data_IF_340867097894
#
_entry.id   IF_340867097894
#
_cell.length_a   1.000
_cell.length_b   1.000
_cell.length_c   1.000
_cell.angle_alpha   90.00
_cell.angle_beta   90.00
_cell.angle_gamma   90.00
#
_symmetry.space_group_name_H-M   'P 1'
#
loop_
_entity.id
_entity.type
_entity.pdbx_description
1 polymer ?
#
# COMPACT_ATOMS: atom_id res chain seq x y z
N UNK A 1 3.91 -34.77 -15.38
CA UNK A 1 5.07 -33.99 -15.24
C UNK A 1 4.56 -32.54 -14.81
N UNK A 2 3.55 -32.59 -14.51
CA UNK A 2 2.80 -30.91 -13.80
C UNK A 2 3.32 -30.81 -12.27
N UNK A 3 3.44 -32.43 -11.33
CA UNK A 3 3.11 -32.19 -10.06
C UNK A 3 4.15 -32.07 -9.35
N UNK A 4 5.60 -31.18 -10.50
CA UNK A 4 7.01 -30.85 -9.79
C UNK A 4 7.00 -29.60 -9.83
N UNK A 5 6.31 -28.52 -10.98
CA UNK A 5 6.22 -27.23 -10.25
C UNK A 5 5.06 -27.07 -9.48
N UNK A 6 3.93 -27.24 -9.44
CA UNK A 6 2.81 -26.86 -8.86
C UNK A 6 3.33 -27.00 -7.33
N UNK A 7 4.26 -28.20 -6.79
CA UNK A 7 4.58 -28.58 -5.77
C UNK A 7 5.83 -27.72 -5.12
N UNK A 8 6.57 -27.44 -6.19
CA UNK A 8 7.71 -26.14 -6.02
C UNK A 8 6.81 -25.17 -5.37
N UNK A 9 6.07 -24.43 -6.07
CA UNK A 9 5.27 -23.17 -6.28
C UNK A 9 4.51 -23.08 -4.39
N UNK A 10 4.34 -24.37 -4.25
CA UNK A 10 3.48 -24.41 -2.98
C UNK A 10 3.89 -24.63 -1.31
N UNK A 11 5.57 -24.95 -1.92
CA UNK A 11 6.05 -25.08 -0.69
C UNK A 11 7.14 -23.99 -0.94
N UNK A 12 7.30 -22.86 -1.70
CA UNK A 12 8.10 -21.95 -1.97
C UNK A 12 7.21 -20.69 -1.22
N UNK A 13 6.01 -20.60 -1.34
CA UNK A 13 5.08 -19.87 -0.68
C UNK A 13 4.63 -20.48 0.68
N UNK A 14 4.90 -21.25 1.13
CA UNK A 14 4.44 -21.35 2.60
C UNK A 14 5.59 -21.31 3.15
N UNK A 15 7.10 -21.34 2.84
CA UNK A 15 8.29 -21.19 3.68
C UNK A 15 8.30 -19.33 3.85
N UNK A 16 7.79 -19.06 2.11
CA UNK A 16 7.70 -17.45 2.57
C UNK A 16 6.66 -17.03 3.89
N UNK A 17 5.65 -18.06 3.76
CA UNK A 17 4.56 -16.73 4.94
C UNK A 17 5.43 -17.89 6.07
N UNK A 18 5.92 -18.67 6.77
CA UNK A 18 6.67 -19.29 7.79
C UNK A 18 7.76 -18.27 8.24
N UNK A 19 8.62 -18.01 7.40
CA UNK A 19 9.76 -17.36 7.39
C UNK A 19 9.44 -15.79 7.82
N UNK A 20 8.06 -14.80 7.49
CA UNK A 20 7.65 -13.96 8.12
C UNK A 20 7.01 -14.21 9.79
N UNK A 21 6.71 -15.11 9.93
CA UNK A 21 6.36 -15.28 11.12
C UNK A 21 6.98 -15.45 11.79
N UNK A 22 7.67 -16.05 11.66
CA UNK A 22 9.25 -16.14 12.55
C UNK A 22 10.04 -15.02 13.12
N UNK A 23 9.91 -13.83 12.27
CA UNK A 23 10.87 -12.83 12.56
C UNK A 23 10.40 -12.06 13.98
N UNK A 24 11.31 -11.59 15.05
CA UNK A 24 11.11 -10.44 16.16
C UNK A 24 10.16 -9.08 15.40
N UNK A 25 9.81 -8.97 16.41
CA UNK A 25 8.82 -7.61 16.45
C UNK A 25 9.94 -6.54 15.82
N UNK A 26 11.06 -6.43 16.73
CA UNK A 26 12.24 -5.34 16.06
C UNK A 26 12.77 -5.48 14.43
N UNK A 27 12.63 -6.91 13.78
CA UNK A 27 12.90 -7.02 12.50
C UNK A 27 11.75 -7.01 11.69
N UNK A 28 10.55 -6.62 12.00
CA UNK A 28 9.34 -6.26 11.85
C UNK A 28 9.25 -4.92 11.26
N UNK A 29 9.68 -4.04 12.39
CA UNK A 29 9.80 -2.62 12.35
C UNK A 29 10.58 -1.92 11.22
N UNK A 30 11.83 -2.97 11.10
CA UNK A 30 13.17 -2.41 9.82
C UNK A 30 11.95 -2.50 8.87
N UNK A 31 11.28 -3.99 8.62
CA UNK A 31 10.75 -4.42 7.25
C UNK A 31 9.92 -2.88 7.32
N UNK A 32 9.10 -2.75 8.07
CA UNK A 32 8.02 -1.97 7.96
C UNK A 32 8.32 -0.07 7.48
N UNK A 33 9.44 -0.23 7.89
CA UNK A 33 10.56 1.59 7.59
C UNK A 33 10.80 1.33 6.40
N UNK A 34 11.69 0.21 5.59
CA UNK A 34 12.30 0.15 4.62
C UNK A 34 10.69 -0.25 3.69
N UNK A 35 9.93 -0.64 3.73
CA UNK A 35 8.47 -0.84 2.65
C UNK A 35 8.12 0.78 2.88
N UNK A 36 7.86 1.12 3.94
CA UNK A 36 7.33 2.87 3.91
C UNK A 36 8.43 4.00 2.78
N UNK A 37 9.82 3.49 3.36
CA UNK A 37 10.99 4.20 2.16
C UNK A 37 10.58 3.92 0.88
N UNK A 38 10.68 2.24 0.08
CA UNK A 38 9.79 1.84 -0.75
C UNK A 38 8.90 2.74 -1.57
N UNK A 39 8.11 2.97 -0.96
CA UNK A 39 6.61 3.68 -1.14
C UNK A 39 6.89 5.46 -1.51
N UNK A 40 7.58 5.66 -0.56
CA UNK A 40 8.26 7.55 -0.79
C UNK A 40 9.20 7.22 -2.50
N UNK A 41 9.55 6.60 -2.47
CA UNK A 41 10.76 6.10 -3.97
C UNK A 41 9.80 5.59 -4.75
N UNK A 42 8.84 5.32 -4.92
CA UNK A 42 7.91 4.95 -5.95
C UNK A 42 7.38 6.31 -6.30
N UNK A 43 6.77 6.70 -5.24
CA UNK A 43 5.85 8.17 -5.37
C UNK A 43 6.67 8.99 -5.77
N UNK A 44 7.75 9.24 -6.46
CA UNK A 44 8.38 9.90 -7.68
C UNK A 44 8.35 9.90 -9.12
N UNK A 45 7.97 8.35 -9.50
CA UNK A 45 7.65 8.07 -10.30
C UNK A 45 5.87 8.31 -10.33
N UNK A 46 5.89 9.35 -11.49
CA UNK A 46 4.83 9.84 -11.08
C UNK A 46 4.68 10.60 -12.64
N UNK A 47 2.77 10.23 -13.14
CA UNK A 47 3.02 10.69 -14.65
C UNK A 47 1.10 11.77 -14.30
N UNK A 48 1.72 12.68 -14.64
CA UNK A 48 0.61 14.02 -14.45
C UNK A 48 0.00 13.95 -16.06
N UNK A 49 -1.48 14.09 -15.20
CA UNK A 49 -2.87 13.89 -16.31
C UNK A 49 -3.27 15.59 -16.84
N UNK A 50 -3.50 16.30 -17.81
CA UNK A 50 -3.76 17.61 -17.73
C UNK A 50 -5.31 17.52 -17.27
N UNK A 51 -6.42 16.78 -16.95
CA UNK A 51 -7.60 17.06 -16.48
C UNK A 51 -7.66 16.52 -15.23
N UNK A 52 -6.77 16.30 -14.63
CA UNK A 52 -6.77 16.00 -12.64
C UNK A 52 -5.14 16.47 -11.96
N UNK A 53 -5.77 16.96 -11.34
CA UNK A 53 -4.74 17.27 -9.91
C UNK A 53 -4.11 16.57 -9.88
N UNK A 54 -4.56 14.75 -9.45
CA UNK A 54 -4.15 13.79 -9.17
C UNK A 54 -2.90 13.19 -9.68
N UNK A 55 -2.02 13.17 -9.37
CA UNK A 55 -0.83 12.96 -11.05
C UNK A 55 -1.23 10.54 -10.70
N UNK A 56 -1.11 10.26 -11.43
CA UNK A 56 -1.09 8.85 -11.64
C UNK A 56 0.47 8.04 -10.88
N UNK A 57 0.57 7.52 -9.45
CA UNK A 57 1.82 7.02 -9.11
C UNK A 57 1.99 5.89 -9.84
N UNK A 58 3.50 5.69 -9.19
CA UNK A 58 3.95 3.95 -8.77
C UNK A 58 3.79 3.52 -7.55
N UNK A 59 3.35 4.49 -6.39
CA UNK A 59 3.36 3.94 -5.20
C UNK A 59 2.33 3.09 -4.34
N UNK A 60 1.35 2.98 -5.30
CA UNK A 60 -0.03 1.95 -5.01
C UNK A 60 0.60 0.19 -4.77
N UNK A 61 2.14 0.18 -5.51
CA UNK A 61 1.96 -1.01 -5.67
C UNK A 61 2.96 -1.10 -4.63
N UNK A 62 3.74 -0.99 -4.14
CA UNK A 62 4.73 -1.33 -2.61
C UNK A 62 3.57 -0.93 -1.72
N UNK A 63 2.37 0.22 -1.77
CA UNK A 63 1.38 -0.14 -0.79
C UNK A 63 0.86 -1.59 -0.56
N UNK A 64 -0.21 -1.86 -1.36
CA UNK A 64 -0.49 -2.82 -2.00
C UNK A 64 0.65 -3.86 -1.11
N UNK A 65 1.74 -4.19 -1.56
CA UNK A 65 3.03 -5.03 -1.67
C UNK A 65 3.54 -5.44 0.03
N UNK A 66 2.88 -4.15 0.43
CA UNK A 66 3.09 -4.14 1.92
C UNK A 66 2.39 -5.15 2.67
N UNK A 67 0.75 -4.61 1.94
CA UNK A 67 -0.22 -5.50 2.92
C UNK A 67 0.27 -7.35 2.99
N UNK A 68 0.67 -7.72 1.64
CA UNK A 68 0.56 -8.93 1.60
C UNK A 68 2.02 -9.39 2.24
N UNK A 69 3.25 -8.54 1.95
CA UNK A 69 4.53 -9.19 2.30
C UNK A 69 4.83 -8.77 3.82
N UNK A 70 3.97 -7.80 4.69
CA UNK A 70 3.70 -7.61 6.07
C UNK A 70 2.87 -8.30 6.86
N UNK A 71 1.84 -8.56 6.23
CA UNK A 71 0.59 -8.80 6.71
C UNK A 71 -0.32 -7.60 7.54
N UNK A 72 -1.09 -8.45 8.27
CA UNK A 72 -2.49 -7.51 8.52
C UNK A 72 -1.88 -6.24 9.23
N UNK A 73 -1.32 -6.31 10.48
CA UNK A 73 -0.85 -4.83 11.38
C UNK A 73 0.30 -4.16 10.66
N UNK A 74 1.09 -4.96 10.21
CA UNK A 74 2.57 -4.03 9.87
C UNK A 74 2.43 -3.49 8.66
N UNK A 75 1.78 -4.38 7.37
CA UNK A 75 1.23 -3.54 6.24
C UNK A 75 0.64 -2.23 6.79
N UNK A 76 -0.26 -1.97 7.37
CA UNK A 76 -0.46 -0.72 8.12
C UNK A 76 0.19 0.02 8.62
N UNK A 77 0.75 -0.30 9.98
CA UNK A 77 2.09 0.37 10.72
C UNK A 77 2.93 0.79 9.39
N UNK A 78 2.79 0.07 8.42
CA UNK A 78 4.21 0.77 7.51
C UNK A 78 3.55 1.90 6.55
N UNK A 79 2.46 1.94 6.56
CA UNK A 79 1.61 2.87 5.71
C UNK A 79 1.87 4.01 6.70
N UNK A 80 1.66 3.79 7.59
CA UNK A 80 1.25 4.72 8.68
C UNK A 80 2.41 5.67 8.89
N UNK A 81 3.36 4.88 8.76
CA UNK A 81 4.68 5.57 9.33
C UNK A 81 4.71 6.22 8.06
N UNK A 82 4.43 5.85 6.58
CA UNK A 82 4.54 6.60 5.40
C UNK A 82 4.19 8.20 5.30
N UNK A 83 2.45 8.30 6.38
CA UNK A 83 1.98 8.85 6.53
C UNK A 83 2.27 9.95 7.15
N UNK A 84 2.70 9.61 8.75
CA UNK A 84 3.13 10.39 9.56
C UNK A 84 4.34 11.02 9.26
N UNK A 85 5.44 10.23 8.74
CA UNK A 85 6.74 11.05 8.12
C UNK A 85 6.56 11.84 7.46
N UNK A 86 5.68 12.06 6.26
CA UNK A 86 5.35 13.05 5.25
C UNK A 86 4.45 13.82 6.00
N UNK A 87 3.54 13.92 6.77
CA UNK A 87 3.28 14.89 7.98
C UNK A 87 3.60 15.61 8.36
N UNK A 88 5.11 15.16 8.97
CA UNK A 88 6.18 15.81 9.40
C UNK A 88 7.26 16.60 8.86
N UNK A 89 6.72 16.63 7.42
CA UNK A 89 7.53 17.67 6.47
C UNK A 89 8.18 16.87 5.37
N UNK A 90 8.65 15.60 5.33
CA UNK A 90 9.50 14.94 4.67
C UNK A 90 8.96 14.79 3.15
N UNK A 91 9.68 15.69 2.42
CA UNK A 91 9.54 15.83 0.88
C UNK A 91 9.52 14.27 -0.01
N UNK A 92 8.48 13.28 0.63
CA UNK A 92 8.75 12.23 -0.03
C UNK A 92 7.71 11.59 -0.88
N UNK A 93 6.32 12.41 -0.93
CA UNK A 93 4.84 12.31 -1.47
C UNK A 93 5.69 12.93 -2.37
N UNK A 94 4.50 12.13 -3.35
CA UNK A 94 4.30 12.76 -4.74
C UNK A 94 4.90 14.21 -5.41
N UNK A 95 6.51 14.01 -6.38
CA UNK A 95 6.57 15.21 -6.56
C UNK A 95 7.54 15.88 -5.78
N UNK A 96 8.18 15.27 -4.68
CA UNK A 96 8.92 15.74 -3.53
C UNK A 96 8.06 16.88 -2.53
N UNK A 97 6.70 16.31 -2.38
CA UNK A 97 5.98 16.99 -1.41
C UNK A 97 5.66 16.57 -0.43
N UNK A 98 5.88 17.36 0.78
CA UNK A 98 5.66 16.95 2.56
C UNK A 98 4.84 18.17 2.97
N UNK A 99 4.33 17.85 4.07
CA UNK A 99 3.31 18.75 5.29
C UNK A 99 2.23 18.20 5.21
N UNK A 100 1.83 18.79 6.10
CA UNK A 100 0.41 18.59 6.14
C UNK A 100 -0.42 19.08 5.31
N UNK A 101 -0.16 20.41 4.71
CA UNK A 101 -0.99 20.63 3.26
C UNK A 101 -1.42 19.68 2.33
N UNK A 102 -0.51 18.83 1.59
CA UNK A 102 -0.62 17.93 1.12
C UNK A 102 -1.58 16.48 1.57
N UNK A 103 -2.17 16.45 3.48
CA UNK A 103 -3.27 16.04 3.86
C UNK A 103 -4.09 16.16 3.76
N UNK A 104 -4.22 17.79 3.75
CA UNK A 104 -5.89 18.13 3.39
C UNK A 104 -6.05 18.91 1.97
N UNK A 105 -5.09 18.41 1.40
CA UNK A 105 -5.18 18.68 -0.46
C UNK A 105 -5.68 17.45 -0.82
N UNK A 106 -5.71 17.80 -2.46
CA UNK A 106 -6.46 16.46 -3.31
C UNK A 106 -6.31 15.24 -3.42
N UNK A 107 -5.25 14.85 -2.81
CA UNK A 107 -4.56 13.34 -2.34
C UNK A 107 -4.60 12.68 -1.11
N UNK A 108 -4.94 13.58 -0.58
CA UNK A 108 -5.19 12.81 1.17
C UNK A 108 -5.70 11.57 1.58
N UNK A 109 -6.94 11.86 1.20
CA UNK A 109 -7.64 10.45 0.94
C UNK A 109 -7.30 9.35 0.18
N UNK A 110 -6.69 9.64 -0.63
CA UNK A 110 -6.05 8.54 -1.56
C UNK A 110 -4.66 7.99 -0.38
N UNK A 111 -3.32 8.55 0.13
CA UNK A 111 -2.79 8.29 1.56
C UNK A 111 -3.96 7.84 2.67
N UNK A 112 -4.36 8.30 2.94
CA UNK A 112 -5.52 7.39 4.30
C UNK A 112 -6.04 6.25 3.85
N UNK A 113 -6.60 6.16 2.36
CA UNK A 113 -6.25 4.75 1.94
C UNK A 113 -5.69 3.89 1.88
N UNK A 114 -4.33 4.35 1.91
CA UNK A 114 -3.34 2.88 1.68
C UNK A 114 -3.07 2.35 2.97
N UNK A 115 -3.55 3.02 3.65
CA UNK A 115 -3.70 2.42 5.33
C UNK A 115 -4.79 1.46 5.15
N UNK A 116 -5.87 1.84 4.89
CA UNK A 116 -6.77 0.68 4.97
C UNK A 116 -6.32 -0.40 3.73
N UNK A 117 -6.14 0.00 2.66
CA UNK A 117 -6.22 -0.59 1.75
C UNK A 117 -4.91 -1.96 2.04
N UNK A 118 -3.63 -1.53 2.95
CA UNK A 118 -2.30 -2.74 3.64
C UNK A 118 -3.01 -3.41 4.29
N UNK A 119 -4.04 -2.65 5.26
CA UNK A 119 -4.43 -3.62 6.47
C UNK A 119 -5.56 -4.65 5.98
N UNK A 120 -6.27 -4.38 5.10
CA UNK A 120 -7.47 -4.97 4.45
C UNK A 120 -6.75 -5.98 3.61
N UNK A 121 -5.67 -6.14 3.03
CA UNK A 121 -5.03 -6.94 2.02
C UNK A 121 -4.35 -7.90 3.08
N UNK A 122 -3.89 -7.22 3.87
CA UNK A 122 -2.56 -8.58 4.85
C UNK A 122 -3.73 -8.95 5.89
N UNK A 123 -4.93 -8.62 6.64
CA UNK A 123 -6.02 -9.56 7.15
C UNK A 123 -6.34 -10.73 6.47
N UNK A 124 -6.66 -10.55 5.30
CA UNK A 124 -7.63 -11.06 4.00
C UNK A 124 -6.17 -12.54 3.60
N UNK A 125 -4.70 -11.73 3.24
CA UNK A 125 -3.93 -13.05 3.64
C UNK A 125 -3.23 -13.57 4.41
N UNK A 126 -3.59 -13.38 5.35
CA UNK A 126 -3.41 -13.75 6.76
C UNK A 126 -4.06 -14.88 6.99
N UNK A 127 -5.72 -14.67 7.47
CA UNK A 127 -6.80 -15.24 7.34
C UNK A 127 -7.27 -16.33 6.23
N UNK A 128 -7.07 -16.03 4.82
CA UNK A 128 -7.58 -17.32 3.72
C UNK A 128 -6.04 -17.91 3.30
N UNK A 129 -5.86 -18.62 3.70
CA UNK A 129 -4.62 -19.47 2.18
C UNK A 129 -5.26 -19.33 1.13
N UNK A 130 -6.76 -19.42 0.80
CA UNK A 130 -6.97 -19.77 -0.44
C UNK A 130 -6.65 -18.18 -1.07
N UNK A 131 -6.69 -17.20 -0.27
CA UNK A 131 -6.26 -15.50 -0.99
C UNK A 131 -4.60 -15.45 -1.36
N UNK A 132 -3.71 -15.83 -0.88
CA UNK A 132 -2.47 -16.20 -1.39
C UNK A 132 -1.83 -17.10 -2.63
N UNK A 133 -3.16 -17.52 -3.31
CA UNK A 133 -3.08 -18.25 -4.80
C UNK A 133 -2.92 -16.60 -5.67
N UNK A 134 -1.93 -16.66 -6.70
CA UNK A 134 -1.56 -15.07 -7.18
C UNK A 134 -2.87 -14.84 -8.25
N UNK A 135 -3.58 -15.35 -8.57
CA UNK A 135 -4.47 -15.16 -8.70
C UNK A 135 -5.61 -14.47 -8.16
N UNK A 136 -6.02 -15.01 -6.73
CA UNK A 136 -7.10 -14.52 -5.90
C UNK A 136 -6.25 -13.24 -4.89
N UNK A 137 -5.03 -13.34 -5.21
CA UNK A 137 -4.14 -12.20 -4.94
C UNK A 137 -4.14 -11.04 -5.32
N UNK A 138 -4.26 -10.86 -7.18
CA UNK A 138 -4.05 -10.04 -7.38
C UNK A 138 -5.88 -9.69 -7.64
N UNK A 139 -6.75 -10.35 -7.64
CA UNK A 139 -7.96 -9.59 -7.96
C UNK A 139 -8.16 -9.17 -6.36
N UNK A 140 -7.61 -9.50 -5.33
CA UNK A 140 -7.57 -8.95 -3.94
C UNK A 140 -7.19 -7.36 -3.93
N UNK A 141 -5.61 -7.57 -4.54
CA UNK A 141 -5.28 -6.43 -4.90
C UNK A 141 -6.18 -5.34 -5.59
N UNK A 142 -6.78 -5.59 -6.62
CA UNK A 142 -7.75 -4.63 -7.75
C UNK A 142 -8.49 -3.85 -6.89
N UNK A 143 -9.17 -4.71 -6.15
CA UNK A 143 -10.50 -4.48 -4.88
C UNK A 143 -10.24 -3.68 -4.35
N UNK A 144 -8.66 -3.64 -3.50
CA UNK A 144 -8.76 -2.91 -2.42
C UNK A 144 -8.02 -1.64 -2.96
N UNK A 145 -7.31 -1.95 -4.38
CA UNK A 145 -6.96 -0.62 -4.81
C UNK A 145 -8.60 0.33 -5.40
N UNK A 146 -9.14 -0.15 -6.19
CA UNK A 146 -10.02 0.69 -6.17
C UNK A 146 -11.44 1.17 -5.24
N UNK A 147 -11.45 0.15 -4.26
CA UNK A 147 -12.41 0.25 -3.23
C UNK A 147 -11.80 0.88 -2.01
N UNK A 148 -10.78 0.60 -1.47
CA UNK A 148 -10.09 1.36 -0.47
C UNK A 148 -9.05 2.45 -0.94
N UNK A 149 -8.74 2.62 -1.75
CA UNK A 149 -7.23 3.27 -2.29
C UNK A 149 -8.30 4.83 -3.41
N UNK A 150 -9.01 4.23 -4.18
CA UNK A 150 -9.69 5.47 -4.88
C UNK A 150 -11.28 5.52 -3.85
N UNK A 151 -12.24 5.23 -3.71
CA UNK A 151 -13.06 5.55 -2.95
C UNK A 151 -12.84 6.66 -2.04
N UNK A 152 -11.89 7.09 -0.94
CA UNK A 152 -12.04 7.49 -0.07
C UNK A 152 -11.22 9.50 -0.75
N UNK A 153 -10.12 8.60 -2.07
CA UNK A 153 -9.44 9.45 -2.55
C UNK A 153 -10.43 10.64 -3.25
N UNK A 154 -11.00 9.98 -4.12
CA UNK A 154 -12.37 10.31 -4.98
C UNK A 154 -13.05 11.50 -4.12
N UNK A 155 -13.90 10.78 -3.12
CA UNK A 155 -14.47 11.53 -2.11
C UNK A 155 -13.46 12.55 -1.23
N UNK A 156 -12.95 12.73 -0.83
CA UNK A 156 -11.90 14.03 -0.16
C UNK A 156 -11.53 14.49 -1.80
N UNK A 157 -11.16 14.50 -2.51
CA UNK A 157 -11.21 15.16 -3.68
C UNK A 157 -11.99 15.77 -4.12
N UNK A 158 -13.39 15.49 -4.65
CA UNK A 158 -14.75 15.77 -4.85
C UNK A 158 -15.19 17.28 -3.48
N UNK A 159 -14.59 16.52 -2.26
CA UNK A 159 -14.75 17.96 -1.45
C UNK A 159 -14.43 18.85 -1.54
N UNK A 160 -12.91 18.65 -1.66
CA UNK A 160 -12.09 19.83 -1.92
C UNK A 160 -12.27 20.70 -3.51
N UNK A 161 -12.63 20.40 -4.21
CA UNK A 161 -13.06 20.84 -5.48
C UNK A 161 -14.44 21.50 -5.37
N UNK A 162 -15.32 21.23 -4.28
CA UNK A 162 -16.43 21.93 -4.04
C UNK A 162 -16.04 23.43 -2.78
N UNK A 163 -14.63 22.87 -2.33
CA UNK A 163 -14.66 24.50 -1.22
C UNK A 163 -13.73 25.64 -2.34
N UNK A 164 -12.73 24.93 -3.18
CA UNK A 164 -12.21 25.95 -4.23
C UNK A 164 -13.23 26.45 -5.26
N UNK A 165 -14.03 26.31 -5.51
CA UNK A 165 -15.16 26.81 -6.27
C UNK A 165 -16.10 27.93 -5.60
#
# INVERSE_FOLDING_TARGET
MEGGIVQKYCEKRHRFFVWRCNLDTSHKLILSTIFACITGIAAQIRITLPWTPVPITGQTLPVLLSGVVLGKWWGGISQAVYLAIGMFGVPWFSGFKGGIDVVFGPTGGYLLGFIFASLFLGHFVDEHIEMRKFRNLLFLMVIANFGLIYLPGLVQLGVWLSLTD
#
